data_IF_466011687495
#
_entry.id   IF_466011687495
#
_cell.length_a   1.000
_cell.length_b   1.000
_cell.length_c   1.000
_cell.angle_alpha   90.00
_cell.angle_beta   90.00
_cell.angle_gamma   90.00
#
_symmetry.space_group_name_H-M   'P 1'
#
loop_
_entity.id
_entity.type
_entity.pdbx_description
1 polymer ?
#
# COMPACT_ATOMS: atom_id res chain seq x y z
N UNK A 1 -43.82 6.47 17.20
CA UNK A 1 -43.11 7.51 16.20
C UNK A 1 -41.63 8.33 16.53
N UNK A 2 -40.99 8.18 16.00
CA UNK A 2 -39.54 9.05 15.99
C UNK A 2 -38.51 8.11 16.58
N UNK A 3 -38.01 7.55 15.48
CA UNK A 3 -36.48 6.30 15.53
C UNK A 3 -35.59 6.85 14.26
N UNK A 4 -35.64 7.82 13.90
CA UNK A 4 -35.21 8.55 12.45
C UNK A 4 -34.29 9.51 12.19
N UNK A 5 -32.96 9.47 13.42
CA UNK A 5 -32.19 10.74 13.85
C UNK A 5 -30.77 10.42 14.04
N UNK A 6 -30.32 9.01 14.50
CA UNK A 6 -28.90 9.25 14.76
C UNK A 6 -28.02 8.19 13.67
N UNK A 7 -28.59 7.74 12.79
CA UNK A 7 -27.65 7.64 11.51
C UNK A 7 -27.64 8.12 10.34
N UNK A 8 -27.89 9.19 10.49
CA UNK A 8 -27.88 10.38 9.64
C UNK A 8 -26.55 11.41 9.97
N UNK A 9 -26.13 11.28 11.43
CA UNK A 9 -25.36 11.71 12.21
C UNK A 9 -23.84 11.54 11.46
N UNK A 10 -23.55 10.71 11.42
CA UNK A 10 -22.39 9.77 11.72
C UNK A 10 -21.57 9.82 9.98
N UNK A 11 -22.74 9.65 9.12
CA UNK A 11 -22.56 9.78 7.64
C UNK A 11 -22.30 11.35 7.19
N UNK A 12 -23.21 12.25 7.85
CA UNK A 12 -22.58 13.51 7.49
C UNK A 12 -21.18 14.37 8.52
N UNK A 13 -21.14 13.49 9.42
CA UNK A 13 -19.91 13.97 9.92
C UNK A 13 -18.55 13.00 9.21
N UNK A 14 -18.74 12.34 8.78
CA UNK A 14 -17.71 11.26 7.69
C UNK A 14 -17.38 12.29 6.26
N UNK A 15 -18.57 12.67 5.66
CA UNK A 15 -18.66 13.24 4.49
C UNK A 15 -18.17 14.76 4.84
N UNK A 16 -17.94 15.34 6.03
CA UNK A 16 -17.39 16.57 6.32
C UNK A 16 -16.19 16.68 6.81
N UNK A 17 -15.86 15.71 7.10
CA UNK A 17 -13.98 15.35 7.42
C UNK A 17 -13.32 15.23 6.77
N UNK A 18 -13.59 14.76 5.59
CA UNK A 18 -12.55 14.24 4.23
C UNK A 18 -12.62 15.86 3.33
N UNK A 19 -13.11 16.63 3.13
CA UNK A 19 -13.00 18.31 2.50
C UNK A 19 -12.17 18.95 3.70
N UNK A 20 -12.94 18.93 4.93
CA UNK A 20 -12.01 19.68 6.39
C UNK A 20 -10.49 19.25 6.65
N UNK A 21 -10.20 18.11 5.74
CA UNK A 21 -8.96 17.40 6.36
C UNK A 21 -8.09 18.51 4.85
N UNK A 22 -8.99 18.10 3.98
CA UNK A 22 -8.03 18.92 2.99
C UNK A 22 -8.02 20.35 2.71
N UNK A 23 -8.70 20.60 2.82
CA UNK A 23 -8.63 22.06 3.72
C UNK A 23 -7.36 22.42 4.33
N UNK A 24 -7.50 21.93 5.61
CA UNK A 24 -6.21 22.26 6.64
C UNK A 24 -5.36 22.15 5.70
N UNK A 25 -5.09 21.09 5.47
CA UNK A 25 -3.72 20.17 4.45
C UNK A 25 -3.04 21.49 3.62
N UNK A 26 -4.09 21.88 2.79
CA UNK A 26 -3.59 23.04 1.94
C UNK A 26 -3.45 24.59 2.70
N UNK A 27 -4.28 24.73 3.53
CA UNK A 27 -3.82 25.97 4.43
C UNK A 27 -2.54 26.09 5.45
N UNK A 28 -2.32 24.83 5.49
CA UNK A 28 -0.87 24.30 6.37
C UNK A 28 0.31 24.79 5.46
N UNK A 29 -0.35 23.94 4.16
CA UNK A 29 1.30 23.99 3.19
C UNK A 29 1.35 25.23 2.68
N UNK A 30 0.23 26.23 2.48
CA UNK A 30 0.48 27.66 2.20
C UNK A 30 1.24 28.33 3.46
N UNK A 31 0.70 28.08 4.36
CA UNK A 31 0.80 28.99 5.41
C UNK A 31 3.07 28.56 5.42
N UNK A 32 3.26 27.39 5.30
CA UNK A 32 4.75 26.88 5.41
C UNK A 32 5.49 27.48 4.20
N UNK A 33 4.57 27.53 3.12
CA UNK A 33 5.76 28.09 1.94
C UNK A 33 5.64 30.28 1.93
N UNK A 34 4.60 30.24 3.28
CA UNK A 34 4.71 31.67 3.52
C UNK A 34 6.27 31.98 4.48
N UNK A 35 6.25 31.13 5.34
CA UNK A 35 7.53 31.15 6.05
C UNK A 35 8.44 30.89 5.76
N UNK A 36 8.83 30.00 4.36
CA UNK A 36 9.75 29.91 3.85
C UNK A 36 10.56 31.13 2.75
N UNK A 37 9.52 31.89 2.06
CA UNK A 37 9.71 32.44 1.58
C UNK A 37 9.87 34.21 2.18
N UNK A 38 9.53 34.69 3.09
CA UNK A 38 9.41 35.43 4.23
C UNK A 38 10.17 35.98 5.24
N UNK A 39 11.38 35.32 5.14
CA UNK A 39 12.22 35.01 6.61
C UNK A 39 12.27 36.43 7.34
N UNK A 40 12.02 38.19 6.64
CA UNK A 40 12.45 39.63 7.43
C UNK A 40 10.92 39.93 7.60
N UNK A 41 9.76 39.77 7.69
CA UNK A 41 8.81 40.25 7.62
C UNK A 41 6.97 39.76 8.54
N UNK A 42 7.47 38.47 8.94
CA UNK A 42 6.29 37.16 9.29
C UNK A 42 6.70 36.67 10.09
N UNK A 43 6.57 37.04 12.12
CA UNK A 43 7.23 36.16 13.16
C UNK A 43 6.31 35.89 13.35
N UNK A 44 5.46 35.00 12.37
CA UNK A 44 4.03 33.74 13.04
C UNK A 44 5.17 32.54 13.32
N UNK A 45 4.68 32.60 14.68
CA UNK A 45 5.34 32.07 15.71
C UNK A 45 4.54 30.40 15.59
N UNK A 46 4.97 29.37 16.20
CA UNK A 46 4.40 27.88 15.72
C UNK A 46 3.06 27.94 16.79
N UNK A 47 2.74 28.82 17.95
CA UNK A 47 1.81 29.35 18.18
C UNK A 47 0.30 30.38 17.85
N UNK A 48 0.87 30.68 17.01
CA UNK A 48 0.54 31.92 16.22
C UNK A 48 -0.58 30.93 14.97
N UNK A 49 0.52 29.66 14.52
CA UNK A 49 0.03 28.95 13.40
C UNK A 49 -1.14 27.71 14.13
N UNK A 50 -0.97 27.30 15.51
CA UNK A 50 -2.22 26.59 16.25
C UNK A 50 -3.34 27.50 16.37
N UNK A 51 -2.73 28.71 16.40
CA UNK A 51 -4.17 29.56 17.35
C UNK A 51 -5.16 29.74 15.36
N UNK A 52 -4.12 30.46 14.80
CA UNK A 52 -5.05 30.24 13.00
C UNK A 52 -5.72 28.97 12.78
N UNK A 53 -5.04 27.84 12.98
CA UNK A 53 -5.64 26.21 12.86
C UNK A 53 -6.77 26.01 13.53
N UNK A 54 -6.55 26.21 15.19
CA UNK A 54 -7.77 26.16 15.65
C UNK A 54 -9.08 27.35 15.91
N UNK A 55 -8.50 28.16 15.18
CA UNK A 55 -9.70 29.17 15.06
C UNK A 55 -10.78 29.20 13.60
N UNK A 56 -9.90 28.70 12.76
CA UNK A 56 -10.68 27.63 11.29
C UNK A 56 -11.36 26.70 11.60
N UNK A 57 -10.60 25.69 12.53
CA UNK A 57 -11.37 24.46 13.07
C UNK A 57 -12.71 24.99 13.95
N UNK A 58 -12.77 25.81 14.71
CA UNK A 58 -13.93 26.38 15.38
C UNK A 58 -15.05 27.22 14.53
N UNK A 59 -14.62 27.55 13.27
CA UNK A 59 -15.84 28.06 12.47
C UNK A 59 -16.19 26.76 11.58
N UNK A 60 -15.71 25.76 11.49
CA UNK A 60 -16.76 24.60 11.18
C UNK A 60 -17.31 24.03 12.47
N UNK A 61 -18.33 24.36 12.67
CA UNK A 61 -19.58 23.79 13.93
C UNK A 61 -19.51 22.10 14.04
N UNK A 62 -18.06 21.93 14.75
CA UNK A 62 -18.60 20.18 15.21
C UNK A 62 -18.44 20.57 17.01
N UNK A 63 -19.77 20.05 17.61
CA UNK A 63 -19.98 20.14 18.83
C UNK A 63 -19.01 19.02 19.20
N UNK A 64 -18.71 19.01 20.71
CA UNK A 64 -17.51 18.22 20.96
C UNK A 64 -18.51 16.94 22.02
N UNK A 65 -18.74 15.67 21.57
CA UNK A 65 -18.96 14.89 22.23
C UNK A 65 -17.64 13.67 23.03
N UNK A 66 -16.82 14.35 24.26
CA UNK A 66 -16.46 13.57 25.18
C UNK A 66 -16.81 13.32 26.42
N UNK A 67 -17.35 11.76 26.12
CA UNK A 67 -17.12 11.09 27.85
C UNK A 67 -17.94 9.48 27.60
N UNK A 68 -17.16 8.88 28.32
CA UNK A 68 -17.28 7.67 28.52
C UNK A 68 -18.14 6.57 27.25
N UNK A 69 -16.91 5.33 27.36
CA UNK A 69 -17.03 3.86 27.68
C UNK A 69 -15.85 3.14 27.95
N UNK A 70 -15.13 3.02 28.71
CA UNK A 70 -14.38 1.92 28.76
C UNK A 70 -15.26 0.64 29.07
N UNK A 71 -14.34 -0.69 28.91
CA UNK A 71 -14.68 -2.07 29.20
C UNK A 71 -15.37 -2.95 27.63
N UNK A 72 -14.43 -3.82 27.30
CA UNK A 72 -14.15 -5.28 26.87
C UNK A 72 -15.44 -6.10 26.01
N UNK A 73 -14.77 -6.72 25.44
CA UNK A 73 -14.54 -7.83 24.24
C UNK A 73 -16.28 -8.54 24.14
N UNK A 74 -15.94 -9.15 22.86
CA UNK A 74 -16.89 -10.00 22.04
C UNK A 74 -17.96 -9.83 21.33
N UNK A 75 -18.08 -9.94 20.09
CA UNK A 75 -18.84 -10.92 18.84
C UNK A 75 -20.23 -10.18 18.76
N UNK A 76 -20.20 -10.20 16.95
CA UNK A 76 -21.39 -10.33 16.28
C UNK A 76 -22.16 -9.87 15.74
N UNK A 77 -22.42 -9.45 14.69
CA UNK A 77 -23.17 -9.93 13.84
C UNK A 77 -23.30 -8.69 12.64
N UNK A 78 -22.74 -9.22 11.73
CA UNK A 78 -23.57 -8.47 10.35
C UNK A 78 -24.25 -7.31 9.91
N UNK A 79 -23.80 -6.55 9.20
CA UNK A 79 -24.29 -5.95 7.88
C UNK A 79 -23.35 -6.07 6.92
N UNK A 80 -23.71 -7.44 6.02
CA UNK A 80 -23.25 -7.45 4.35
C UNK A 80 -24.10 -6.40 3.78
N UNK A 81 -23.00 -5.44 3.33
CA UNK A 81 -23.48 -5.35 1.87
C UNK A 81 -23.60 -6.07 0.75
N UNK A 82 -24.38 -7.08 0.82
CA UNK A 82 -24.44 -8.01 -0.18
C UNK A 82 -25.36 -6.94 -1.28
N UNK A 83 -24.13 -6.50 -2.23
CA UNK A 83 -24.35 -6.35 -3.58
C UNK A 83 -24.04 -7.72 -4.49
N UNK A 84 -25.18 -8.55 -4.66
CA UNK A 84 -25.36 -9.93 -5.62
C UNK A 84 -23.84 -10.25 -6.78
N UNK A 85 -23.18 -11.08 -6.43
CA UNK A 85 -22.53 -12.05 -6.97
C UNK A 85 -23.12 -12.30 -8.66
N UNK A 86 -22.67 -11.19 -9.25
CA UNK A 86 -22.79 -11.37 -10.88
C UNK A 86 -21.59 -10.59 -11.68
N UNK A 87 -21.21 -9.37 -11.02
CA UNK A 87 -20.34 -8.65 -12.07
C UNK A 87 -18.54 -8.41 -11.01
N UNK A 88 -18.01 -9.04 -10.68
CA UNK A 88 -16.68 -9.27 -9.76
C UNK A 88 -16.37 -9.93 -11.40
N UNK A 89 -15.28 -8.58 -11.48
CA UNK A 89 -14.25 -8.61 -12.38
C UNK A 89 -12.94 -9.94 -11.75
N UNK A 90 -12.91 -11.24 -12.87
CA UNK A 90 -11.50 -11.92 -12.47
C UNK A 90 -10.14 -11.02 -12.03
N UNK A 91 -9.68 -11.93 -11.37
CA UNK A 91 -8.10 -12.06 -11.26
C UNK A 91 -7.41 -11.84 -13.11
N UNK A 92 -7.19 -12.39 -13.56
CA UNK A 92 -7.13 -12.85 -14.98
C UNK A 92 -7.33 -10.88 -15.68
N UNK A 93 -8.70 -10.53 -15.84
CA UNK A 93 -9.58 -9.65 -16.29
C UNK A 93 -8.88 -8.10 -15.93
N UNK A 94 -8.55 -8.23 -14.49
CA UNK A 94 -8.16 -7.14 -13.66
C UNK A 94 -6.88 -6.61 -14.13
N UNK A 95 -6.01 -8.10 -14.17
CA UNK A 95 -4.64 -8.11 -14.97
C UNK A 95 -4.44 -7.53 -16.20
N UNK A 96 -5.50 -7.78 -17.22
CA UNK A 96 -5.04 -7.22 -18.08
C UNK A 96 -5.83 -6.08 -18.56
N UNK A 97 -7.07 -5.34 -17.66
CA UNK A 97 -7.46 -3.86 -17.77
C UNK A 97 -6.34 -3.22 -17.21
N UNK A 98 -5.48 -3.60 -15.74
CA UNK A 98 -4.36 -2.71 -15.45
C UNK A 98 -3.14 -2.86 -16.03
N UNK A 99 -2.78 -3.54 -16.89
CA UNK A 99 -1.44 -3.83 -17.83
C UNK A 99 -2.08 -2.89 -19.17
N UNK A 100 -3.30 -2.65 -19.68
CA UNK A 100 -3.84 -1.41 -20.24
C UNK A 100 -3.36 -0.46 -19.93
N UNK A 101 -4.31 -0.09 -19.14
CA UNK A 101 -3.66 1.35 -18.41
C UNK A 101 -2.77 1.59 -18.13
N UNK A 102 -1.44 0.96 -17.62
CA UNK A 102 -0.06 1.38 -18.06
C UNK A 102 0.37 1.71 -18.97
N UNK A 103 -0.11 0.59 -20.23
CA UNK A 103 0.42 1.31 -21.55
C UNK A 103 -0.32 2.30 -21.71
N UNK A 104 -1.33 2.80 -21.52
CA UNK A 104 -2.06 3.72 -22.23
C UNK A 104 -1.49 4.92 -21.54
N UNK A 105 -0.60 5.00 -20.69
CA UNK A 105 0.05 5.99 -19.43
C UNK A 105 1.75 6.14 -19.72
N UNK A 106 1.66 5.25 -20.99
CA UNK A 106 3.19 5.44 -21.89
C UNK A 106 4.55 4.82 -21.09
N UNK A 107 4.37 3.53 -19.76
CA UNK A 107 5.05 3.12 -19.40
C UNK A 107 6.18 2.46 -19.85
N UNK A 108 7.13 2.36 -19.71
CA UNK A 108 8.46 1.16 -20.35
C UNK A 108 7.85 -0.28 -20.77
N UNK A 109 8.11 -0.26 -21.88
CA UNK A 109 7.98 -1.92 -22.39
C UNK A 109 8.58 -2.88 -20.98
N UNK A 110 9.76 -2.87 -20.95
CA UNK A 110 10.52 -3.49 -20.11
C UNK A 110 9.85 -3.63 -18.21
N UNK A 111 8.73 -2.29 -17.53
CA UNK A 111 8.01 -2.03 -16.97
C UNK A 111 7.10 -3.27 -16.39
N UNK A 112 6.44 -2.95 -18.21
CA UNK A 112 4.74 -3.74 -18.35
C UNK A 112 5.05 -5.02 -18.36
N UNK A 113 6.75 -5.51 -19.07
CA UNK A 113 6.63 -7.10 -18.69
C UNK A 113 6.86 -7.31 -17.11
N UNK A 114 7.64 -6.41 -16.63
CA UNK A 114 7.38 -7.05 -15.15
C UNK A 114 6.19 -6.85 -14.35
N UNK A 115 5.31 -5.96 -14.52
CA UNK A 115 4.47 -5.78 -14.23
C UNK A 115 3.56 -7.33 -14.26
N UNK A 116 3.39 -8.11 -15.51
CA UNK A 116 3.01 -9.12 -16.65
C UNK A 116 3.58 -10.21 -15.56
N UNK A 117 4.62 -10.20 -15.30
CA UNK A 117 5.55 -11.77 -14.78
C UNK A 117 4.81 -11.40 -13.78
N UNK A 118 4.52 -11.04 -12.53
CA UNK A 118 4.58 -10.68 -11.65
C UNK A 118 2.64 -10.99 -11.42
N UNK A 119 1.86 -10.48 -11.94
CA UNK A 119 0.11 -10.64 -12.72
C UNK A 119 0.32 -12.68 -12.64
N UNK A 120 0.68 -12.75 -13.50
CA UNK A 120 1.24 -14.01 -13.95
C UNK A 120 1.14 -15.08 -12.73
N UNK A 121 1.88 -15.05 -12.20
CA UNK A 121 2.61 -15.54 -10.98
C UNK A 121 1.47 -15.42 -9.91
N UNK A 122 0.78 -14.65 -9.96
CA UNK A 122 -0.42 -14.30 -8.90
C UNK A 122 -1.41 -15.51 -9.07
N UNK A 123 -1.41 -15.21 -10.98
CA UNK A 123 -2.34 -15.93 -11.58
C UNK A 123 -2.30 -17.57 -11.13
N UNK A 124 -1.15 -17.83 -11.71
CA UNK A 124 -0.93 -19.25 -11.08
C UNK A 124 -0.96 -19.78 -10.14
N UNK A 125 -0.76 -19.19 -9.06
CA UNK A 125 -0.97 -19.13 -7.64
C UNK A 125 -2.79 -19.38 -7.29
N UNK A 126 -3.14 -18.37 -7.61
CA UNK A 126 -4.70 -18.69 -7.32
C UNK A 126 -5.76 -19.36 -7.95
N UNK A 127 -5.08 -19.23 -9.61
CA UNK A 127 -5.91 -19.35 -10.76
C UNK A 127 -6.88 -18.36 -10.98
N UNK A 128 -8.20 -18.42 -11.70
CA UNK A 128 -9.20 -17.91 -11.79
C UNK A 128 -10.12 -17.31 -10.77
N UNK A 129 -9.66 -16.41 -9.90
CA UNK A 129 -10.75 -16.30 -8.89
C UNK A 129 -11.58 -14.83 -9.26
N UNK A 130 -12.46 -14.49 -8.64
CA UNK A 130 -13.20 -13.76 -8.82
C UNK A 130 -12.29 -12.28 -7.60
N UNK A 131 -12.00 -11.03 -7.89
CA UNK A 131 -11.16 -10.24 -6.58
C UNK A 131 -11.69 -10.16 -5.54
N UNK A 132 -13.47 -9.86 -5.28
CA UNK A 132 -13.77 -10.20 -3.95
C UNK A 132 -13.95 -11.17 -3.01
N UNK A 133 -13.73 -12.66 -4.21
CA UNK A 133 -13.26 -13.87 -3.26
C UNK A 133 -12.15 -13.63 -2.12
N UNK A 134 -11.21 -12.78 -2.90
CA UNK A 134 -10.14 -12.64 -2.13
C UNK A 134 -9.60 -12.18 -0.70
N UNK A 135 -9.08 -12.59 -0.06
CA UNK A 135 -9.28 -12.61 1.89
C UNK A 135 -7.52 -12.18 2.39
N UNK A 136 -7.03 -11.17 3.03
CA UNK A 136 -6.34 -11.62 3.61
C UNK A 136 -5.56 -12.60 3.93
N UNK A 137 -5.87 -13.97 3.76
CA UNK A 137 -5.39 -15.50 4.08
C UNK A 137 -4.59 -15.21 2.67
N UNK A 138 -5.61 -15.37 1.90
CA UNK A 138 -4.12 -15.30 0.39
C UNK A 138 -3.27 -14.41 0.39
N UNK A 139 -3.32 -13.32 0.88
CA UNK A 139 -2.13 -12.14 0.85
C UNK A 139 -1.19 -12.62 1.86
N UNK A 140 -1.08 -13.47 2.85
CA UNK A 140 -0.21 -14.56 3.88
C UNK A 140 0.08 -15.49 2.82
N UNK A 141 -0.70 -16.07 2.45
CA UNK A 141 -0.29 -17.83 1.61
C UNK A 141 0.01 -17.05 0.12
N UNK A 142 0.24 -15.43 -0.15
CA UNK A 142 0.50 -15.35 -1.55
C UNK A 142 2.49 -15.27 -0.37
N UNK A 143 2.92 -15.16 0.15
CA UNK A 143 4.29 -14.32 0.78
C UNK A 143 4.91 -15.69 0.90
N UNK A 144 3.94 -17.05 1.51
CA UNK A 144 4.94 -18.15 2.10
C UNK A 144 5.09 -18.82 0.55
N UNK A 145 3.85 -18.87 -0.55
CA UNK A 145 4.23 -19.63 -1.90
C UNK A 145 5.94 -18.90 -1.83
N UNK A 146 5.97 -17.55 -2.45
CA UNK A 146 6.99 -16.89 -3.01
C UNK A 146 8.22 -17.03 -2.23
N UNK A 147 7.87 -17.38 -1.10
CA UNK A 147 9.47 -17.95 -0.21
C UNK A 147 10.07 -18.93 -0.54
N UNK A 148 8.86 -20.30 -0.92
CA UNK A 148 9.59 -21.27 -1.38
C UNK A 148 9.60 -21.60 -2.94
N UNK A 149 9.41 -20.74 -3.73
CA UNK A 149 9.31 -20.60 -4.70
C UNK A 149 11.11 -20.40 -5.64
N UNK A 150 11.67 -22.07 -6.18
CA UNK A 150 12.79 -21.75 -7.00
C UNK A 150 13.48 -20.82 -7.34
N UNK A 151 14.32 -20.23 -7.68
CA UNK A 151 14.90 -19.33 -8.64
C UNK A 151 15.21 -19.89 -10.06
N UNK A 152 15.18 -18.69 -11.09
CA UNK A 152 14.83 -19.24 -12.54
C UNK A 152 14.03 -20.35 -12.65
N UNK A 153 13.11 -20.54 -11.89
CA UNK A 153 11.87 -21.53 -12.45
C UNK A 153 11.55 -21.78 -14.22
N UNK A 154 11.53 -20.93 -14.55
CA UNK A 154 10.84 -21.29 -16.19
C UNK A 154 12.48 -21.50 -17.11
N UNK A 155 13.58 -21.36 -16.47
CA UNK A 155 14.45 -22.36 -17.16
C UNK A 155 15.17 -23.82 -16.31
N UNK A 156 15.04 -23.78 -15.69
CA UNK A 156 15.70 -24.75 -14.34
C UNK A 156 14.72 -25.84 -14.61
N UNK A 157 13.07 -25.54 -14.00
CA UNK A 157 11.43 -26.84 -14.42
C UNK A 157 10.73 -25.91 -15.29
N UNK A 158 10.99 -26.27 -16.32
CA UNK A 158 10.23 -26.08 -17.48
C UNK A 158 9.14 -27.15 -17.11
N UNK A 159 7.47 -26.47 -17.02
CA UNK A 159 6.21 -26.81 -17.43
C UNK A 159 5.26 -27.63 -15.93
N UNK A 160 6.45 -27.44 -14.91
CA UNK A 160 6.26 -27.60 -13.53
C UNK A 160 5.52 -26.34 -12.76
N UNK A 161 4.18 -26.61 -12.35
CA UNK A 161 3.24 -25.83 -11.74
C UNK A 161 3.79 -25.54 -9.79
N UNK A 162 2.93 -24.16 -9.61
CA UNK A 162 3.80 -23.73 -8.28
C UNK A 162 3.44 -24.40 -7.29
N UNK A 163 2.44 -25.55 -7.28
CA UNK A 163 2.23 -26.65 -5.93
C UNK A 163 3.66 -27.49 -6.32
N UNK A 164 3.59 -27.97 -7.41
CA UNK A 164 5.09 -29.02 -7.33
C UNK A 164 6.32 -28.85 -7.14
N UNK A 165 6.47 -26.94 -7.44
CA UNK A 165 7.80 -26.62 -7.05
C UNK A 165 7.87 -26.18 -5.60
N UNK A 166 6.74 -25.96 -5.27
CA UNK A 166 6.52 -25.80 -3.55
C UNK A 166 7.25 -26.93 -2.49
N UNK A 167 6.85 -28.23 -3.09
CA UNK A 167 7.10 -29.35 -2.82
C UNK A 167 8.75 -30.09 -3.24
N UNK A 168 9.17 -29.08 -4.12
CA UNK A 168 10.62 -29.40 -4.10
C UNK A 168 11.80 -29.07 -2.93
N UNK A 169 12.45 -30.37 -2.55
CA UNK A 169 13.01 -30.16 -1.31
C UNK A 169 14.73 -30.13 -2.44
N UNK A 170 15.57 -29.05 -1.85
CA UNK A 170 16.74 -28.87 -2.46
C UNK A 170 17.01 -27.77 -3.74
N UNK A 171 16.28 -26.71 -3.67
CA UNK A 171 16.21 -25.75 -4.73
C UNK A 171 16.71 -24.31 -4.19
N UNK A 172 17.65 -23.86 -5.28
CA UNK A 172 18.06 -22.24 -5.06
C UNK A 172 16.96 -21.72 -4.95
N UNK A 173 16.11 -20.64 -4.22
CA UNK A 173 15.03 -19.87 -3.62
C UNK A 173 14.89 -18.76 -4.48
N UNK A 174 14.15 -18.22 -4.67
CA UNK A 174 14.15 -16.55 -5.16
C UNK A 174 14.57 -15.85 -3.55
N UNK A 175 15.41 -14.57 -4.11
CA UNK A 175 15.84 -14.14 -3.79
C UNK A 175 15.14 -13.01 -2.88
N UNK A 176 15.08 -12.27 -1.58
CA UNK A 176 14.18 -11.42 -1.24
C UNK A 176 13.54 -10.43 -2.13
N UNK A 177 14.98 -9.81 -2.42
CA UNK A 177 14.59 -8.42 -3.91
C UNK A 177 13.52 -8.93 -4.27
N UNK A 178 13.87 -9.99 -4.69
CA UNK A 178 12.91 -10.85 -5.95
C UNK A 178 11.41 -10.52 -5.48
N UNK A 179 10.93 -11.53 -4.45
CA UNK A 179 10.33 -11.40 -3.73
C UNK A 179 9.64 -10.13 -3.61
N UNK A 180 10.36 -8.98 -2.63
CA UNK A 180 9.66 -7.94 -2.37
C UNK A 180 9.55 -7.27 -3.54
N UNK A 181 9.82 -7.52 -5.02
CA UNK A 181 9.53 -6.86 -6.26
C UNK A 181 8.24 -7.19 -7.03
N UNK A 182 8.01 -9.01 -6.42
CA UNK A 182 6.24 -9.43 -6.79
C UNK A 182 5.40 -8.61 -5.72
N UNK A 183 5.62 -8.84 -4.52
CA UNK A 183 4.61 -8.13 -3.42
C UNK A 183 4.47 -6.65 -4.15
N UNK A 184 5.18 -5.73 -4.36
CA UNK A 184 4.81 -4.49 -4.51
C UNK A 184 4.07 -4.26 -5.63
N UNK A 185 4.29 -4.70 -7.00
CA UNK A 185 3.74 -5.10 -7.86
C UNK A 185 2.14 -5.57 -8.13
N UNK A 186 2.21 -6.55 -7.19
CA UNK A 186 0.68 -7.13 -6.70
C UNK A 186 0.10 -6.07 -6.28
N UNK A 187 0.70 -5.36 -4.82
CA UNK A 187 -0.04 -4.63 -4.51
C UNK A 187 -0.40 -3.28 -5.26
N UNK A 188 0.48 -3.04 -6.40
CA UNK A 188 0.26 -1.38 -7.16
C UNK A 188 -0.92 -2.03 -8.15
N UNK A 189 -1.27 -2.96 -8.22
CA UNK A 189 -2.38 -3.91 -9.24
C UNK A 189 -3.82 -3.44 -8.04
N UNK A 190 -3.31 -4.31 -7.01
CA UNK A 190 -4.51 -4.07 -6.14
C UNK A 190 -5.17 -2.60 -5.58
N UNK A 191 -4.10 -1.76 -5.78
CA UNK A 191 -4.48 -0.52 -5.24
C UNK A 191 -5.17 0.44 -6.45
N UNK A 192 -4.05 0.06 -8.00
CA UNK A 192 -5.11 0.62 -8.77
C UNK A 192 -6.56 -0.35 -8.97
N UNK A 193 -7.12 -1.30 -8.39
CA UNK A 193 -8.16 -2.02 -8.57
C UNK A 193 -9.25 -0.99 -7.32
N UNK A 194 -8.51 -0.32 -6.52
CA UNK A 194 -9.45 0.13 -5.78
C UNK A 194 -9.80 1.56 -6.62
N UNK A 195 -8.42 2.52 -6.61
CA UNK A 195 -9.15 3.43 -7.36
C UNK A 195 -10.16 3.56 -8.63
N UNK A 196 -10.47 2.27 -9.04
CA UNK A 196 -11.15 1.99 -10.03
C UNK A 196 -12.36 1.64 -9.91
N UNK A 197 -12.71 1.25 -8.07
CA UNK A 197 -14.26 0.79 -8.16
C UNK A 197 -14.34 -0.83 -7.72
N UNK A 198 -13.53 -1.30 -8.35
CA UNK A 198 -13.56 -2.78 -8.38
C UNK A 198 -13.30 -3.33 -7.16
N UNK A 199 -12.59 -3.28 -5.95
CA UNK A 199 -12.22 -3.39 -4.95
C UNK A 199 -12.06 -2.50 -3.79
N UNK A 200 -12.83 -2.83 -2.75
CA UNK A 200 -12.51 -1.87 -1.53
C UNK A 200 -11.02 -1.73 -0.74
N UNK A 201 -9.97 -2.58 -0.25
CA UNK A 201 -8.87 -3.32 -0.12
C UNK A 201 -8.33 -4.02 -1.07
N UNK A 202 -6.85 -4.37 -0.31
CA UNK A 202 -5.52 -4.55 -0.89
C UNK A 202 -5.28 -5.47 0.04
N UNK A 203 -5.60 -7.02 -0.42
CA UNK A 203 -5.43 -7.98 0.61
C UNK A 203 -3.49 -7.99 0.90
N UNK A 204 -3.04 -7.86 -0.09
CA UNK A 204 -1.85 -8.14 -0.24
C UNK A 204 -0.70 -6.84 0.35
N UNK A 205 -1.28 -6.00 0.87
CA UNK A 205 -0.39 -4.72 1.39
C UNK A 205 -0.33 -5.33 2.25
N UNK A 206 1.28 -4.79 2.74
CA UNK A 206 1.73 -4.99 3.98
C UNK A 206 1.89 -6.24 4.40
N UNK A 207 1.77 -7.36 4.05
CA UNK A 207 2.29 -9.16 4.21
C UNK A 207 3.33 -9.59 4.40
N UNK A 208 4.75 -8.86 3.52
CA UNK A 208 5.63 -8.66 3.73
C UNK A 208 6.10 -8.19 4.51
N UNK A 209 7.57 -8.61 5.81
CA UNK A 209 8.18 -7.89 6.80
C UNK A 209 9.11 -7.65 6.07
N UNK A 210 9.64 -5.72 6.23
CA UNK A 210 10.86 -5.13 5.98
C UNK A 210 11.92 -5.43 6.70
N UNK A 211 12.61 -6.15 6.20
CA UNK A 211 14.25 -6.28 6.09
C UNK A 211 14.71 -4.82 6.62
N UNK A 212 15.16 -4.68 7.66
CA UNK A 212 16.31 -3.78 8.52
C UNK A 212 17.58 -3.33 7.38
N UNK A 213 17.36 -2.65 6.40
CA UNK A 213 18.52 -2.10 5.98
C UNK A 213 19.76 -1.90 6.96
N UNK A 214 20.57 -2.97 6.43
CA UNK A 214 22.07 -3.29 7.39
C UNK A 214 22.65 -2.15 6.79
N UNK A 215 22.43 -0.60 7.23
CA UNK A 215 23.53 0.95 6.96
C UNK A 215 25.29 0.13 6.78
N UNK A 216 25.40 -0.51 5.54
CA UNK A 216 26.60 -0.79 4.61
C UNK A 216 27.54 0.66 5.11
N UNK A 217 27.28 1.14 6.43
CA UNK A 217 28.37 2.10 6.36
C UNK A 217 30.05 2.35 5.68
N UNK A 218 29.63 2.82 4.28
CA UNK A 218 31.50 2.96 3.65
C UNK A 218 31.98 3.27 4.54
N UNK A 219 33.48 2.58 4.91
CA UNK A 219 34.47 2.81 5.57
C UNK A 219 35.74 3.40 4.67
N UNK A 220 35.74 5.05 5.18
CA UNK A 220 36.73 5.65 4.59
C UNK A 220 38.13 5.08 4.24
N UNK A 221 39.30 5.19 3.21
CA UNK A 221 40.12 4.91 3.09
C UNK A 221 40.92 5.14 4.74
N UNK A 222 41.41 4.55 5.57
CA UNK A 222 42.76 5.29 6.39
C UNK A 222 44.08 5.51 5.77
N UNK A 223 44.40 6.11 6.62
CA UNK A 223 46.08 7.12 5.53
C UNK A 223 47.08 5.51 5.29
N UNK A 224 47.19 4.94 6.31
CA UNK A 224 47.81 3.37 5.73
C UNK A 224 47.40 3.24 4.75
N UNK A 225 45.96 2.72 4.50
CA UNK A 225 45.09 1.84 3.18
C UNK A 225 45.41 3.07 1.70
N UNK A 226 45.69 4.27 1.75
CA UNK A 226 45.53 5.20 1.22
C UNK A 226 46.99 5.23 0.71
N UNK A 227 48.00 5.71 1.38
CA UNK A 227 49.74 4.84 0.97
C UNK A 227 49.84 4.01 0.55
N UNK A 228 49.04 2.90 1.35
CA UNK A 228 49.03 1.23 0.32
C UNK A 228 49.04 1.38 -1.34
N UNK A 229 47.95 2.22 -1.37
CA UNK A 229 47.06 1.81 -2.80
C UNK A 229 47.74 2.99 -3.44
N UNK A 230 48.29 4.27 -2.75
CA UNK A 230 48.75 5.27 -3.83
C UNK A 230 50.55 4.08 -4.10
N UNK A 231 51.16 3.48 -3.45
CA UNK A 231 52.55 3.27 -3.12
C UNK A 231 53.21 3.55 -3.09
N UNK A 232 52.90 4.78 -2.31
CA UNK A 232 54.12 5.43 -1.38
C UNK A 232 54.95 5.01 -0.58
N UNK A 233 54.51 3.68 -0.45
CA UNK A 233 55.55 2.76 0.95
C UNK A 233 57.10 2.45 0.74
#
# INVERSE_FOLDING_TARGET
MDVGNSSYLSAAAFLQAKPLSLHLHHLTQHLYDQIRHNSDQLKITVDQLKQILKSELAKFDVSPIVDQLDVDSAEDSNQSTTNTSADSITLSELSELFLKSRINRGFEAKTIKDYQDSNKLLLEAFGEIPIDSLKHQHGRDYIDILRQLPSNRTKKYPGKSIKELVQMKNADLISQRTITKHVERVSALFNWAIKQGYTNQNVFRGKLESIRKTIVVEKHFTKQELDLVLGDA
#
